data_IF_511946538193
#
_entry.id   IF_511946538193
#
_cell.length_a   1.000
_cell.length_b   1.000
_cell.length_c   1.000
_cell.angle_alpha   90.00
_cell.angle_beta   90.00
_cell.angle_gamma   90.00
#
_symmetry.space_group_name_H-M   'P 1'
#
loop_
_entity.id
_entity.type
_entity.pdbx_description
1 polymer ?
#
# COMPACT_ATOMS: atom_id res chain seq x y z
N UNK A 1 -30.44 1.31 -9.28
CA UNK A 1 -29.64 2.34 -9.08
C UNK A 1 -28.12 1.61 -9.49
N UNK A 2 -27.90 2.88 -10.46
CA UNK A 2 -26.73 2.94 -10.91
C UNK A 2 -25.42 3.79 -10.18
N UNK A 3 -24.64 2.63 -9.60
CA UNK A 3 -23.44 3.20 -8.97
C UNK A 3 -22.68 4.23 -9.80
N UNK A 4 -22.35 5.12 -9.78
CA UNK A 4 -21.40 6.10 -10.44
C UNK A 4 -19.83 5.42 -10.54
N UNK A 5 -19.77 4.72 -11.38
CA UNK A 5 -18.31 4.81 -12.55
C UNK A 5 -18.24 5.39 -13.14
N UNK A 6 -16.84 6.07 -12.89
CA UNK A 6 -15.86 7.12 -13.94
C UNK A 6 -15.59 6.05 -14.67
N UNK A 7 -16.84 6.04 -16.14
CA UNK A 7 -16.69 5.31 -16.95
C UNK A 7 -16.04 6.02 -17.96
N UNK A 8 -15.66 7.48 -17.95
CA UNK A 8 -15.09 8.67 -18.92
C UNK A 8 -14.33 9.64 -17.97
N UNK A 9 -13.55 9.31 -17.71
CA UNK A 9 -12.09 10.26 -16.99
C UNK A 9 -12.50 11.97 -17.87
N UNK A 10 -12.45 12.92 -17.76
CA UNK A 10 -12.46 14.04 -18.25
C UNK A 10 -10.67 14.24 -19.42
N UNK A 11 -10.84 14.73 -20.61
CA UNK A 11 -10.44 14.86 -21.49
C UNK A 11 -8.69 15.21 -20.84
N UNK A 12 -7.46 14.05 -21.27
CA UNK A 12 -6.27 13.92 -20.85
C UNK A 12 -5.89 13.27 -19.42
N UNK A 13 -6.92 12.45 -19.09
CA UNK A 13 -6.75 11.50 -18.09
C UNK A 13 -6.91 9.95 -18.89
N UNK A 14 -6.43 9.06 -18.02
CA UNK A 14 -6.69 7.94 -18.84
C UNK A 14 -7.20 7.07 -17.25
N UNK A 15 -8.09 6.31 -17.33
CA UNK A 15 -8.52 4.98 -16.15
C UNK A 15 -7.06 3.82 -16.51
N UNK A 16 -6.29 3.98 -15.07
CA UNK A 16 -4.89 3.39 -15.15
C UNK A 16 -5.43 1.48 -14.71
N UNK A 17 -6.36 1.64 -13.63
CA UNK A 17 -7.03 0.24 -13.24
C UNK A 17 -8.39 0.71 -12.35
N UNK A 18 -9.28 -0.42 -12.44
CA UNK A 18 -10.75 -0.08 -12.44
C UNK A 18 -11.30 -1.70 -11.63
N UNK A 19 -10.91 -1.98 -10.44
CA UNK A 19 -11.58 -2.76 -9.97
C UNK A 19 -12.71 -2.34 -8.66
N UNK A 20 -13.33 -3.48 -8.31
CA UNK A 20 -14.14 -3.42 -7.12
C UNK A 20 -14.09 -2.26 -5.76
N UNK A 21 -12.89 -2.00 -5.52
CA UNK A 21 -11.91 -1.90 -4.28
C UNK A 21 -11.12 -0.62 -5.12
N UNK A 22 -10.90 -0.32 -5.97
CA UNK A 22 -9.40 0.00 -6.44
C UNK A 22 -9.80 0.78 -7.74
N UNK A 23 -9.75 2.12 -7.83
CA UNK A 23 -10.00 2.81 -9.20
C UNK A 23 -8.72 3.83 -9.17
N UNK A 24 -7.43 3.68 -10.61
CA UNK A 24 -7.09 4.60 -10.49
C UNK A 24 -6.60 5.47 -11.94
N UNK A 25 -6.49 6.70 -12.08
CA UNK A 25 -6.47 7.34 -12.96
C UNK A 25 -5.31 8.38 -12.99
N UNK A 26 -4.16 8.33 -14.32
CA UNK A 26 -3.36 9.06 -15.06
C UNK A 26 -3.70 10.34 -16.13
N UNK A 27 -2.83 11.50 -15.31
CA UNK A 27 -2.71 12.50 -16.25
C UNK A 27 -1.96 12.18 -17.68
N UNK A 28 -1.77 12.37 -19.03
CA UNK A 28 -1.10 11.83 -19.74
C UNK A 28 -0.38 13.00 -20.27
N UNK A 29 -0.59 14.26 -19.73
CA UNK A 29 0.31 15.87 -19.95
C UNK A 29 1.53 15.59 -18.96
N UNK A 30 1.08 15.22 -17.76
CA UNK A 30 1.65 15.61 -16.49
C UNK A 30 2.41 14.59 -15.78
N UNK A 31 1.49 13.50 -16.19
CA UNK A 31 2.13 12.24 -15.13
C UNK A 31 1.54 12.34 -14.04
N UNK A 32 0.72 13.00 -13.81
CA UNK A 32 -0.03 13.16 -12.12
C UNK A 32 -1.06 12.20 -12.38
N UNK A 33 -1.14 11.13 -11.37
CA UNK A 33 -2.37 10.31 -10.98
C UNK A 33 -2.71 10.18 -9.61
N UNK A 34 -4.16 10.01 -9.81
CA UNK A 34 -4.22 9.58 -8.40
C UNK A 34 -5.64 8.65 -8.38
N UNK A 35 -5.58 7.86 -6.84
CA UNK A 35 -6.16 6.72 -6.68
C UNK A 35 -6.94 6.62 -5.73
N UNK A 36 -8.31 5.91 -6.47
CA UNK A 36 -9.13 5.71 -5.15
C UNK A 36 -9.49 3.91 -4.93
N UNK A 37 -9.31 4.25 -3.47
CA UNK A 37 -9.55 3.12 -2.87
C UNK A 37 -10.66 2.83 -1.57
N UNK A 38 -10.50 1.94 -1.73
CA UNK A 38 -11.48 1.64 -0.29
C UNK A 38 -10.43 1.41 1.14
N UNK A 39 -10.81 2.19 2.31
CA UNK A 39 -10.15 1.57 3.61
C UNK A 39 -9.77 0.29 3.63
N UNK A 40 -8.74 0.49 4.79
CA UNK A 40 -8.23 -1.04 4.98
C UNK A 40 -9.63 -1.74 5.30
N UNK A 41 -10.73 -1.87 5.86
CA UNK A 41 -11.68 -2.46 5.80
C UNK A 41 -12.45 -2.16 4.89
N UNK A 42 -12.42 -3.05 3.54
CA UNK A 42 -13.38 -2.74 3.06
C UNK A 42 -14.80 -2.83 3.11
N UNK A 43 -15.18 -3.57 4.39
CA UNK A 43 -16.65 -3.93 4.72
C UNK A 43 -17.23 -3.07 5.04
N UNK A 44 -16.47 -2.16 5.71
CA UNK A 44 -16.99 -0.24 6.48
C UNK A 44 -17.32 0.60 4.81
N UNK A 45 -17.15 -0.08 3.90
CA UNK A 45 -17.73 0.84 3.02
C UNK A 45 -17.28 2.22 2.21
N UNK A 46 -16.29 2.46 3.00
CA UNK A 46 -15.28 3.71 3.09
C UNK A 46 -14.68 3.48 1.93
N UNK A 47 -14.39 4.98 1.70
CA UNK A 47 -13.18 5.23 0.38
C UNK A 47 -12.68 6.63 0.72
N UNK A 48 -11.36 6.16 0.04
CA UNK A 48 -10.04 7.13 0.28
C UNK A 48 -9.80 7.50 -0.85
N UNK A 49 -9.31 8.94 -1.33
CA UNK A 49 -8.97 9.73 -2.47
C UNK A 49 -7.12 10.10 -2.68
N UNK A 50 -6.66 9.54 -2.87
CA UNK A 50 -4.94 9.91 -2.60
C UNK A 50 -4.34 10.26 -4.37
N UNK A 51 -3.65 11.43 -4.12
CA UNK A 51 -2.52 12.34 -4.87
C UNK A 51 -1.58 11.26 -4.86
N UNK A 52 -0.99 10.03 -5.93
CA UNK A 52 0.16 9.16 -5.94
C UNK A 52 1.34 9.30 -6.92
N UNK A 53 1.23 10.43 -7.95
CA UNK A 53 1.94 11.05 -8.69
C UNK A 53 2.30 12.14 -8.86
N UNK A 54 3.10 13.44 -9.33
CA UNK A 54 2.94 14.50 -10.01
C UNK A 54 2.34 15.33 -8.52
N UNK A 55 2.70 14.99 -7.53
CA UNK A 55 1.80 15.54 -6.00
C UNK A 55 2.80 15.39 -5.19
N UNK A 56 2.77 16.36 -4.46
CA UNK A 56 3.87 17.11 -3.53
C UNK A 56 4.33 15.63 -2.59
N UNK A 57 5.40 15.25 -2.23
CA UNK A 57 5.71 14.69 -0.79
C UNK A 57 6.22 15.54 0.52
N UNK A 58 5.11 14.87 1.62
CA UNK A 58 4.14 13.96 1.54
C UNK A 58 3.26 13.87 0.34
N UNK A 59 2.50 12.24 0.07
CA UNK A 59 1.32 12.40 -0.79
C UNK A 59 0.13 12.61 -0.62
N UNK A 60 -0.75 14.11 -1.16
CA UNK A 60 -2.00 14.34 -0.23
C UNK A 60 -2.93 13.17 -0.49
N UNK A 61 -3.55 13.61 0.99
CA UNK A 61 -5.19 12.84 0.88
C UNK A 61 -6.21 13.71 0.37
N UNK A 62 -6.85 13.52 -0.45
CA UNK A 62 -8.14 14.89 -0.96
C UNK A 62 -9.28 14.31 0.15
N UNK A 63 -9.56 12.85 -0.09
CA UNK A 63 -10.69 12.86 0.66
C UNK A 63 -10.30 11.34 1.41
N UNK A 64 -10.96 10.78 3.24
CA UNK A 64 -10.67 9.70 3.78
C UNK A 64 -11.74 9.78 4.26
N UNK A 65 -12.11 8.26 4.45
CA UNK A 65 -13.14 7.51 5.11
C UNK A 65 -14.87 8.27 4.79
N UNK A 66 -14.61 8.58 3.50
CA UNK A 66 -15.89 9.07 2.67
C UNK A 66 -16.60 8.16 1.85
N UNK A 67 -18.09 8.44 1.57
CA UNK A 67 -18.72 7.13 1.05
C UNK A 67 -18.34 7.05 -0.76
N UNK A 68 -18.71 6.35 -1.70
CA UNK A 68 -17.97 5.85 -2.81
C UNK A 68 -18.27 7.22 -3.85
N UNK A 69 -19.61 7.91 -3.68
CA UNK A 69 -19.93 8.50 -4.57
C UNK A 69 -18.80 9.99 -4.46
N UNK A 70 -18.91 10.08 -2.92
CA UNK A 70 -18.51 11.45 -2.78
C UNK A 70 -16.88 11.36 -2.75
N UNK A 71 -16.10 10.22 -2.95
CA UNK A 71 -14.46 9.85 -3.66
C UNK A 71 -14.47 9.92 -4.81
N UNK A 72 -15.64 9.39 -5.47
CA UNK A 72 -15.71 9.87 -7.27
C UNK A 72 -16.01 11.57 -7.36
N UNK A 73 -16.60 11.78 -6.90
CA UNK A 73 -17.07 13.00 -7.11
C UNK A 73 -16.02 14.17 -6.45
N UNK A 74 -15.42 14.02 -5.77
CA UNK A 74 -13.88 14.26 -5.15
C UNK A 74 -12.79 14.32 -6.45
N UNK A 75 -12.66 12.91 -6.40
CA UNK A 75 -11.45 12.66 -7.63
C UNK A 75 -12.11 13.44 -9.27
N UNK A 76 -12.98 13.40 -9.43
CA UNK A 76 -13.46 14.04 -10.37
C UNK A 76 -13.53 15.84 -10.79
N UNK A 77 -13.32 16.65 -9.86
CA UNK A 77 -13.05 17.47 -9.01
C UNK A 77 -11.74 17.95 -9.55
N UNK A 78 -10.79 17.39 -8.89
CA UNK A 78 -9.16 17.08 -9.34
C UNK A 78 -8.79 16.68 -10.48
N UNK A 79 -9.58 16.30 -11.33
CA UNK A 79 -9.23 15.88 -13.15
C UNK A 79 -9.68 17.21 -13.35
N UNK A 80 -10.75 17.94 -13.30
CA UNK A 80 -11.16 18.98 -13.70
C UNK A 80 -9.96 19.58 -13.87
N UNK A 81 -9.06 20.39 -12.60
CA UNK A 81 -8.26 21.03 -12.24
C UNK A 81 -8.90 21.94 -11.24
N UNK A 82 -10.39 21.72 -10.25
CA UNK A 82 -10.86 22.38 -9.33
C UNK A 82 -9.63 22.31 -8.04
N UNK A 83 -9.85 23.46 -7.73
CA UNK A 83 -8.44 23.47 -6.18
C UNK A 83 -9.31 23.22 -5.11
N UNK A 84 -9.11 21.23 -4.99
CA UNK A 84 -9.54 20.25 -3.81
C UNK A 84 -8.50 20.41 -2.94
N UNK A 85 -8.51 21.34 -1.61
CA UNK A 85 -7.39 20.92 -0.83
C UNK A 85 -7.23 19.63 -0.10
N UNK A 86 -6.11 19.22 0.43
CA UNK A 86 -5.75 18.19 1.09
C UNK A 86 -6.64 17.93 2.62
N UNK A 87 -6.98 16.63 2.22
CA UNK A 87 -7.57 17.03 3.98
C UNK A 87 -6.49 16.63 4.86
N UNK A 88 -5.62 15.60 4.46
CA UNK A 88 -4.32 15.11 5.40
C UNK A 88 -3.24 14.66 3.98
N UNK A 89 -2.31 14.53 4.78
CA UNK A 89 -1.14 13.92 3.84
C UNK A 89 -0.65 12.47 4.41
N UNK A 90 -0.25 12.08 3.17
CA UNK A 90 -0.13 10.32 3.30
C UNK A 90 2.09 10.51 3.73
N UNK A 91 2.22 10.13 5.22
CA UNK A 91 3.77 9.86 5.40
C UNK A 91 4.49 9.24 4.44
N UNK A 92 5.16 9.52 3.80
CA UNK A 92 5.99 8.19 3.51
C UNK A 92 6.49 7.13 4.54
N UNK A 93 5.81 6.15 4.26
CA UNK A 93 6.86 4.94 5.11
C UNK A 93 8.38 5.52 5.17
N UNK A 94 8.79 6.00 6.02
CA UNK A 94 10.16 5.87 6.64
C UNK A 94 10.61 4.30 7.08
N UNK A 95 11.14 3.67 6.50
CA UNK A 95 11.74 2.72 6.97
C UNK A 95 12.46 3.01 8.62
N UNK A 96 11.44 2.26 9.25
CA UNK A 96 11.78 2.37 10.69
C UNK A 96 13.27 2.42 11.10
N UNK A 97 13.85 2.88 11.29
CA UNK A 97 15.91 3.06 11.76
C UNK A 97 15.61 1.66 12.39
N UNK A 98 15.17 1.44 13.69
CA UNK A 98 14.65 0.49 14.27
C UNK A 98 13.96 -0.80 14.11
N UNK A 99 13.89 -1.24 12.59
CA UNK A 99 13.54 -2.57 12.52
C UNK A 99 14.74 -3.56 12.28
N UNK A 100 15.55 -3.28 13.67
CA UNK A 100 16.50 -4.52 13.82
C UNK A 100 15.86 -5.92 13.66
N UNK A 101 16.30 -6.86 12.93
CA UNK A 101 16.54 -7.91 12.70
C UNK A 101 16.15 -8.56 14.16
N UNK A 102 14.54 -8.50 14.24
CA UNK A 102 14.21 -9.90 15.47
C UNK A 102 14.42 -11.36 14.61
N UNK A 103 15.25 -11.92 14.29
CA UNK A 103 14.94 -13.02 13.53
C UNK A 103 15.22 -13.91 14.87
N UNK A 104 13.43 -14.09 16.13
CA UNK A 104 13.63 -14.93 16.46
C UNK A 104 13.63 -16.48 15.94
N UNK A 105 14.20 -16.83 15.78
CA UNK A 105 14.47 -18.22 15.86
C UNK A 105 13.93 -18.53 17.16
N UNK A 106 12.89 -19.30 17.63
CA UNK A 106 12.24 -19.81 18.95
C UNK A 106 12.95 -21.03 18.84
N UNK A 107 14.21 -21.21 19.36
CA UNK A 107 14.95 -22.30 20.10
C UNK A 107 15.07 -22.09 21.47
N UNK A 108 13.61 -22.97 21.91
CA UNK A 108 14.10 -23.18 23.30
C UNK A 108 15.54 -23.18 24.22
N UNK A 109 15.77 -22.77 25.08
CA UNK A 109 16.86 -23.55 25.53
C UNK A 109 16.43 -24.03 26.82
N UNK A 110 16.29 -25.66 26.67
CA UNK A 110 15.82 -26.19 27.43
C UNK A 110 17.17 -26.83 28.26
N UNK A 111 17.71 -25.90 29.33
CA UNK A 111 18.47 -26.14 30.77
C UNK A 111 19.43 -27.31 30.92
N UNK A 112 20.43 -27.72 31.25
CA UNK A 112 20.86 -27.54 32.08
C UNK A 112 21.80 -29.56 32.33
N UNK A 113 22.90 -29.38 32.16
CA UNK A 113 24.19 -30.52 32.83
C UNK A 113 24.21 -31.57 32.94
N UNK A 114 25.23 -32.20 32.53
CA UNK A 114 26.29 -32.63 33.21
C UNK A 114 26.76 -34.20 32.04
N UNK A 115 28.35 -33.68 32.53
CA UNK A 115 29.30 -34.99 31.60
C UNK A 115 29.08 -36.54 31.79
N UNK A 116 28.57 -36.98 30.62
CA UNK A 116 29.38 -38.53 30.68
C UNK A 116 29.68 -38.85 29.09
N UNK A 117 30.57 -39.16 28.59
CA UNK A 117 31.82 -39.47 27.61
C UNK A 117 30.63 -40.56 26.97
N UNK A 118 30.51 -40.69 25.62
CA UNK A 118 31.15 -41.43 24.81
C UNK A 118 31.03 -41.17 23.48
N UNK A 119 31.89 -41.77 22.53
CA UNK A 119 32.05 -41.76 21.21
C UNK A 119 31.57 -41.88 19.99
N UNK A 120 31.63 -40.72 18.87
CA UNK A 120 30.46 -40.78 17.75
C UNK A 120 30.95 -39.97 16.82
N UNK A 121 32.52 -39.93 15.84
CA UNK A 121 32.97 -39.14 15.48
C UNK A 121 32.39 -39.64 13.49
N UNK A 122 31.82 -38.94 12.97
CA UNK A 122 31.72 -39.33 11.92
C UNK A 122 32.39 -37.47 11.08
N UNK A 123 33.01 -37.64 10.52
CA UNK A 123 33.38 -36.77 9.67
C UNK A 123 33.01 -37.56 8.09
N UNK A 124 32.29 -36.76 7.35
CA UNK A 124 32.52 -36.99 5.38
C UNK A 124 32.66 -35.86 4.93
N UNK A 125 33.89 -35.34 4.97
CA UNK A 125 34.35 -34.78 3.55
C UNK A 125 34.48 -35.49 2.66
N UNK A 126 33.83 -35.12 1.53
CA UNK A 126 34.24 -35.49 0.05
C UNK A 126 34.29 -37.03 -0.31
N UNK A 127 33.60 -37.47 -1.41
CA UNK A 127 33.85 -37.73 -2.31
C UNK A 127 32.86 -38.54 -3.50
N UNK A 128 33.13 -37.55 -4.89
CA UNK A 128 32.50 -38.32 -5.71
C UNK A 128 32.63 -40.09 -6.03
N UNK A 129 31.36 -40.60 -6.86
CA UNK A 129 31.66 -41.12 -8.08
C UNK A 129 30.29 -41.05 -8.44
#
# INVERSE_FOLDING_TARGET
MSHPTITDPPAGWVTSTAIDHHVSFVESDTGRSIAIMTSENPAAGQWNVLGVAGFENPSPIFAENVDRETALSTASQIMDGDDVEPVAYREPNRPDPDAEHSDDFNDEPNNDTTDANSSGQVDLSSFTE
#
